data_IF_904549838873
#
_entry.id   IF_904549838873
#
_cell.length_a   1.000
_cell.length_b   1.000
_cell.length_c   1.000
_cell.angle_alpha   90.00
_cell.angle_beta   90.00
_cell.angle_gamma   90.00
#
_symmetry.space_group_name_H-M   'P 1'
#
loop_
_entity.id
_entity.type
_entity.pdbx_description
1 polymer ?
#
# COMPACT_ATOMS: atom_id res chain seq x y z
N UNK A 1 62.93 30.87 46.24
CA UNK A 1 62.36 29.32 46.23
C UNK A 1 62.18 28.85 47.54
N UNK A 2 60.67 28.61 47.52
CA UNK A 2 60.24 27.37 48.51
C UNK A 2 58.39 27.92 48.19
N UNK A 3 57.61 27.51 47.68
CA UNK A 3 56.73 27.18 47.70
C UNK A 3 56.22 25.84 49.16
N UNK A 4 54.94 26.55 49.66
CA UNK A 4 54.25 26.17 50.65
C UNK A 4 53.10 26.13 50.62
N UNK A 5 52.23 25.72 50.23
CA UNK A 5 50.68 25.63 50.16
C UNK A 5 50.02 25.21 51.54
N UNK A 6 48.50 25.63 52.09
CA UNK A 6 48.11 25.40 53.40
C UNK A 6 46.68 24.68 52.56
N UNK A 7 46.51 23.73 53.43
CA UNK A 7 45.69 22.43 52.61
C UNK A 7 44.52 23.50 52.59
N UNK A 8 43.75 23.36 51.45
CA UNK A 8 41.64 23.80 51.67
C UNK A 8 41.29 22.00 51.92
N UNK A 9 40.65 22.12 52.66
CA UNK A 9 39.23 20.88 53.22
C UNK A 9 38.68 20.74 51.63
N UNK A 10 38.74 19.47 51.16
CA UNK A 10 37.73 19.46 50.21
C UNK A 10 36.87 18.37 50.95
N UNK A 11 35.33 19.32 51.19
CA UNK A 11 34.19 18.84 51.09
C UNK A 11 33.51 17.68 50.00
N UNK A 12 33.54 16.14 50.37
CA UNK A 12 32.50 15.63 49.19
C UNK A 12 30.98 15.33 49.53
N UNK A 13 30.83 16.26 48.55
CA UNK A 13 29.25 16.03 48.76
C UNK A 13 28.77 14.98 48.14
N UNK A 14 28.66 13.77 48.82
CA UNK A 14 27.38 12.46 48.46
C UNK A 14 26.35 13.03 47.69
N UNK A 15 26.03 12.76 46.80
CA UNK A 15 25.44 12.84 45.84
C UNK A 15 24.39 11.39 45.75
N UNK A 16 23.89 10.92 47.02
CA UNK A 16 22.57 9.87 46.80
C UNK A 16 21.89 9.89 45.69
N UNK A 17 22.76 9.24 44.42
CA UNK A 17 21.81 8.91 43.46
C UNK A 17 20.65 8.12 43.32
N UNK A 18 19.16 8.24 43.23
CA UNK A 18 18.02 7.27 43.65
C UNK A 18 18.42 6.80 42.14
N UNK A 19 19.25 4.91 42.39
CA UNK A 19 18.97 3.87 41.53
C UNK A 19 17.54 3.25 41.18
N UNK A 20 16.85 4.16 40.91
CA UNK A 20 15.41 3.28 40.53
C UNK A 20 16.40 2.59 39.53
N UNK A 21 16.34 1.29 39.42
CA UNK A 21 16.64 0.03 39.03
C UNK A 21 15.64 -0.03 38.52
N UNK A 22 15.81 0.73 37.01
CA UNK A 22 15.62 0.04 35.68
C UNK A 22 15.29 -1.70 35.55
N UNK A 23 14.00 -2.20 35.62
CA UNK A 23 13.52 -3.43 35.79
C UNK A 23 13.74 -3.81 34.15
N UNK A 24 15.04 -3.84 33.45
CA UNK A 24 15.07 -4.11 32.41
C UNK A 24 14.27 -5.79 32.23
N UNK A 25 12.64 -5.71 31.48
CA UNK A 25 11.90 -6.51 31.31
C UNK A 25 13.07 -7.46 29.73
N UNK A 26 13.64 -8.15 30.37
CA UNK A 26 14.36 -8.97 29.42
C UNK A 26 13.37 -9.68 28.26
N UNK A 27 13.16 -9.55 27.70
CA UNK A 27 12.32 -10.07 26.60
C UNK A 27 13.58 -11.35 25.74
N UNK A 28 12.55 -12.63 27.01
CA UNK A 28 13.15 -13.61 25.82
C UNK A 28 12.92 -13.61 24.69
N UNK A 29 13.91 -13.45 23.93
CA UNK A 29 13.50 -13.88 22.14
C UNK A 29 13.02 -15.46 22.19
N UNK A 30 11.76 -15.34 22.65
CA UNK A 30 11.28 -16.68 22.66
C UNK A 30 11.08 -16.63 21.15
N UNK A 31 12.31 -17.80 20.60
CA UNK A 31 11.97 -18.67 19.03
C UNK A 31 10.53 -19.19 19.17
N UNK A 32 9.53 -19.05 18.22
CA UNK A 32 8.22 -19.59 17.26
C UNK A 32 8.84 -20.97 17.77
N UNK A 33 7.76 -21.92 18.85
CA UNK A 33 7.81 -23.41 17.86
C UNK A 33 7.72 -23.61 16.60
N UNK A 34 8.78 -24.46 16.43
CA UNK A 34 8.66 -25.20 15.07
C UNK A 34 7.60 -25.53 14.26
N UNK A 35 6.72 -25.77 14.86
CA UNK A 35 5.45 -25.94 14.43
C UNK A 35 4.22 -24.95 13.86
N UNK A 36 4.65 -24.00 15.10
CA UNK A 36 3.69 -22.21 14.81
C UNK A 36 4.78 -22.20 13.32
N UNK A 37 6.26 -21.79 13.16
CA UNK A 37 6.51 -21.56 11.97
C UNK A 37 6.36 -22.17 10.88
N UNK A 38 6.37 -23.45 10.62
CA UNK A 38 5.71 -24.06 9.84
C UNK A 38 4.26 -23.56 9.42
N UNK A 39 3.36 -24.02 10.40
CA UNK A 39 2.05 -23.19 9.80
C UNK A 39 1.50 -21.83 9.47
N UNK A 40 2.47 -21.50 9.90
CA UNK A 40 2.90 -19.82 9.70
C UNK A 40 2.92 -19.27 7.77
N UNK A 41 4.49 -20.37 7.58
CA UNK A 41 4.73 -20.43 6.60
C UNK A 41 3.61 -21.52 5.11
N UNK A 42 3.22 -22.12 5.83
CA UNK A 42 1.60 -22.97 5.16
C UNK A 42 0.76 -21.87 4.80
N UNK A 43 0.15 -21.21 6.22
CA UNK A 43 -0.77 -20.33 5.57
C UNK A 43 -0.50 -18.95 4.78
N UNK A 44 0.99 -18.57 5.07
CA UNK A 44 1.51 -17.35 4.22
C UNK A 44 1.32 -17.96 2.59
N UNK A 45 2.28 -19.09 2.72
CA UNK A 45 2.13 -19.67 1.11
C UNK A 45 0.68 -20.05 0.37
N UNK A 46 -0.06 -20.90 0.60
CA UNK A 46 -1.43 -20.99 0.59
C UNK A 46 -2.09 -19.63 0.11
N UNK A 47 -2.26 -18.87 1.18
CA UNK A 47 -2.77 -16.92 0.54
C UNK A 47 -1.86 -16.30 -0.22
N UNK A 48 -0.80 -16.97 -0.44
CA UNK A 48 -0.32 -16.13 -1.78
C UNK A 48 -0.92 -16.99 -3.35
N UNK A 49 -1.02 -18.04 -3.32
CA UNK A 49 -1.41 -18.88 -4.25
C UNK A 49 -2.72 -18.66 -4.80
N UNK A 50 -3.88 -17.38 -4.08
CA UNK A 50 -4.74 -16.40 -4.25
C UNK A 50 -4.53 -15.54 -5.24
N UNK A 51 -3.09 -14.96 -5.10
CA UNK A 51 -2.67 -14.21 -6.17
C UNK A 51 -1.74 -14.34 -7.27
N UNK A 52 -1.82 -15.71 -7.08
CA UNK A 52 -0.78 -16.20 -8.21
C UNK A 52 -1.62 -17.32 -8.97
N UNK A 53 -2.00 -18.23 -8.31
CA UNK A 53 -2.99 -19.31 -9.32
C UNK A 53 -3.95 -18.72 -9.36
N UNK A 54 -5.09 -18.00 -8.22
CA UNK A 54 -6.22 -17.73 -8.61
C UNK A 54 -6.50 -16.17 -9.28
N UNK A 55 -5.28 -15.51 -9.46
CA UNK A 55 -5.54 -14.38 -10.38
C UNK A 55 -6.32 -14.62 -11.99
N UNK A 56 -6.46 -13.28 -12.04
CA UNK A 56 -7.24 -13.29 -13.61
C UNK A 56 -5.94 -13.31 -14.55
N UNK A 57 -6.29 -14.40 -15.70
CA UNK A 57 -5.41 -14.82 -16.55
C UNK A 57 -5.15 -13.87 -17.53
N UNK A 58 -5.89 -12.57 -17.90
CA UNK A 58 -5.63 -11.49 -19.25
C UNK A 58 -4.80 -10.34 -18.13
N UNK A 59 -5.33 -9.64 -17.22
CA UNK A 59 -4.64 -8.46 -16.27
C UNK A 59 -3.64 -9.37 -14.89
N UNK A 60 -3.84 -10.38 -14.78
CA UNK A 60 -2.37 -10.77 -13.91
C UNK A 60 -3.20 -10.13 -12.51
N UNK A 61 -4.03 -9.68 -12.21
CA UNK A 61 -4.90 -8.97 -11.05
C UNK A 61 -5.51 -10.33 -10.11
N UNK A 62 -5.27 -9.89 -9.14
CA UNK A 62 -6.49 -10.24 -7.66
C UNK A 62 -7.74 -10.32 -8.49
N UNK A 63 -8.62 -11.14 -8.36
CA UNK A 63 -9.93 -11.45 -8.79
C UNK A 63 -10.78 -10.16 -6.84
N UNK A 64 -11.53 -9.97 -7.10
CA UNK A 64 -12.56 -9.18 -6.30
C UNK A 64 -13.10 -10.65 -5.66
N UNK A 65 -13.26 -12.20 -6.46
CA UNK A 65 -13.68 -13.10 -5.54
C UNK A 65 -13.53 -14.42 -6.11
N UNK A 66 -13.43 -15.48 -5.46
CA UNK A 66 -12.71 -16.81 -5.95
C UNK A 66 -14.15 -17.84 -5.11
N UNK A 67 -14.94 -18.12 -5.90
CA UNK A 67 -15.61 -19.16 -5.34
C UNK A 67 -15.48 -20.91 -6.02
N UNK A 68 -14.92 -21.45 -5.08
CA UNK A 68 -14.44 -23.08 -5.07
C UNK A 68 -15.29 -23.91 -5.65
N UNK A 69 -16.74 -23.93 -5.57
CA UNK A 69 -17.99 -24.45 -5.97
C UNK A 69 -18.23 -24.23 -7.45
N UNK A 70 -17.15 -22.73 -8.18
CA UNK A 70 -17.53 -21.99 -9.40
C UNK A 70 -18.88 -21.50 -9.77
N UNK A 71 -19.61 -20.97 -8.73
CA UNK A 71 -21.05 -20.52 -8.98
C UNK A 71 -20.69 -19.28 -8.80
N UNK A 72 -20.88 -18.42 -9.88
CA UNK A 72 -21.01 -16.98 -9.37
C UNK A 72 -21.89 -15.83 -9.68
N UNK A 73 -23.10 -15.79 -9.00
CA UNK A 73 -24.01 -15.18 -9.33
C UNK A 73 -24.48 -14.06 -10.05
N UNK A 74 -23.58 -13.17 -9.93
CA UNK A 74 -23.56 -11.81 -10.57
C UNK A 74 -22.52 -11.99 -11.77
N UNK A 75 -21.72 -13.41 -12.33
CA UNK A 75 -21.20 -13.59 -13.58
C UNK A 75 -19.59 -12.96 -13.55
N UNK A 76 -19.19 -12.69 -12.30
CA UNK A 76 -18.25 -11.28 -12.40
C UNK A 76 -17.09 -12.27 -11.76
N UNK A 77 -16.66 -13.42 -12.46
CA UNK A 77 -15.36 -14.39 -11.61
C UNK A 77 -14.30 -13.42 -12.40
N UNK A 78 -14.31 -12.77 -13.34
CA UNK A 78 -12.98 -12.22 -14.20
C UNK A 78 -13.28 -10.73 -13.68
N UNK A 79 -14.12 -10.63 -12.64
CA UNK A 79 -13.83 -8.90 -11.48
C UNK A 79 -12.84 -8.72 -11.46
N UNK A 80 -11.70 -7.59 -11.65
CA UNK A 80 -10.62 -7.42 -10.96
C UNK A 80 -10.79 -6.50 -10.06
N UNK A 81 -10.23 -6.46 -8.98
CA UNK A 81 -9.99 -5.20 -8.12
C UNK A 81 -8.71 -4.96 -7.62
N UNK A 82 -9.24 -2.75 -7.70
CA UNK A 82 -7.67 -1.92 -7.70
C UNK A 82 -7.18 -2.18 -6.06
N UNK A 83 -7.50 -1.92 -5.24
CA UNK A 83 -7.08 -1.62 -3.90
C UNK A 83 -6.49 -3.38 -3.76
N UNK A 84 -7.72 -4.21 -3.71
CA UNK A 84 -7.52 -5.76 -3.51
C UNK A 84 -6.27 -6.50 -4.59
N UNK A 85 -5.79 -6.12 -5.87
CA UNK A 85 -4.89 -6.18 -6.67
C UNK A 85 -3.41 -5.16 -5.58
N UNK A 86 -3.76 -4.44 -5.44
CA UNK A 86 -2.72 -3.50 -4.69
C UNK A 86 -1.75 -4.26 -3.61
N UNK A 87 -2.68 -5.23 -2.46
CA UNK A 87 -2.09 -6.47 -1.63
C UNK A 87 -1.49 -7.43 -1.82
N UNK A 88 -2.21 -7.81 -3.46
CA UNK A 88 -1.73 -8.79 -4.02
C UNK A 88 -0.14 -8.40 -4.54
N UNK A 89 0.18 -7.07 -5.30
CA UNK A 89 1.74 -7.01 -6.18
C UNK A 89 2.49 -7.01 -4.42
N UNK A 90 1.40 -6.56 -3.54
CA UNK A 90 3.05 -7.06 -1.68
C UNK A 90 2.84 -8.53 -1.72
N UNK A 91 2.40 -9.06 -1.89
CA UNK A 91 2.25 -10.70 -2.20
C UNK A 91 3.36 -11.29 -3.18
N UNK A 92 2.87 -10.61 -4.35
CA UNK A 92 4.03 -11.66 -5.33
C UNK A 92 5.21 -10.95 -4.70
N UNK A 93 5.74 -9.76 -4.32
CA UNK A 93 7.25 -9.63 -3.64
C UNK A 93 7.54 -10.30 -2.50
N UNK A 94 6.55 -11.08 -1.36
CA UNK A 94 6.77 -12.06 -0.33
C UNK A 94 6.70 -13.01 -0.79
N UNK A 95 6.38 -13.48 -2.13
CA UNK A 95 6.51 -14.78 -2.71
C UNK A 95 7.66 -15.13 -3.39
N UNK A 96 8.39 -14.13 -4.08
CA UNK A 96 9.86 -14.20 -4.12
C UNK A 96 10.67 -13.88 -3.13
N UNK A 97 10.59 -13.00 -2.19
CA UNK A 97 11.45 -13.36 -1.47
C UNK A 97 11.45 -14.80 -0.21
N UNK A 98 10.44 -15.26 -0.33
CA UNK A 98 10.08 -16.74 0.59
C UNK A 98 10.56 -17.92 -0.53
N UNK A 99 10.57 -17.33 -1.32
CA UNK A 99 11.47 -19.09 -2.40
C UNK A 99 10.08 -19.92 -2.70
N UNK A 100 8.75 -18.91 -2.73
CA UNK A 100 7.30 -19.98 -3.56
C UNK A 100 7.50 -19.56 -4.75
N UNK A 101 7.63 -18.69 -5.45
CA UNK A 101 8.37 -17.88 -6.78
C UNK A 101 9.84 -17.78 -7.20
N UNK A 102 10.11 -18.02 -8.37
CA UNK A 102 11.19 -17.77 -9.11
C UNK A 102 11.48 -16.02 -8.90
N UNK A 103 12.79 -15.05 -9.06
CA UNK A 103 12.72 -13.34 -9.09
C UNK A 103 11.87 -13.62 -10.50
N UNK A 104 12.40 -13.84 -11.12
CA UNK A 104 11.93 -13.76 -12.89
C UNK A 104 10.61 -13.51 -12.76
N UNK A 105 9.71 -15.15 -12.59
CA UNK A 105 8.57 -15.41 -12.33
C UNK A 105 8.19 -14.30 -12.15
N UNK A 106 8.14 -13.54 -10.83
CA UNK A 106 7.93 -12.99 -10.09
C UNK A 106 7.16 -11.35 -10.56
N UNK A 107 8.66 -11.26 -11.67
CA UNK A 107 8.96 -9.99 -12.42
C UNK A 107 7.56 -10.11 -13.45
N UNK A 108 7.84 -11.11 -14.38
CA UNK A 108 7.11 -11.00 -15.18
C UNK A 108 5.87 -10.89 -14.84
N UNK A 109 5.01 -11.56 -13.82
CA UNK A 109 3.92 -11.18 -13.78
C UNK A 109 3.65 -9.79 -13.02
N UNK A 110 4.31 -9.19 -12.30
CA UNK A 110 4.32 -7.93 -11.69
C UNK A 110 4.32 -6.62 -13.53
N UNK A 111 4.66 -7.21 -14.53
CA UNK A 111 5.04 -6.72 -16.02
C UNK A 111 3.61 -6.56 -16.25
N UNK A 112 3.73 -7.80 -16.47
CA UNK A 112 1.76 -7.78 -16.43
C UNK A 112 0.57 -7.14 -16.50
N UNK A 113 0.93 -7.08 -14.77
CA UNK A 113 -0.21 -6.28 -13.85
C UNK A 113 0.21 -4.83 -14.22
N UNK A 114 2.16 -4.40 -13.86
CA UNK A 114 1.66 -2.49 -14.93
C UNK A 114 1.54 -2.42 -16.03
N UNK A 115 1.62 -3.36 -17.17
CA UNK A 115 0.71 -3.32 -18.25
C UNK A 115 -0.16 -3.10 -18.58
N UNK A 116 -1.49 -3.82 -17.59
CA UNK A 116 -2.76 -3.48 -17.40
C UNK A 116 -3.30 -2.28 -17.05
N UNK A 117 -2.80 -1.97 -15.71
CA UNK A 117 -2.90 -0.89 -15.09
C UNK A 117 -2.12 0.49 -16.10
N UNK A 118 -1.46 -0.02 -17.30
CA UNK A 118 -1.07 1.26 -17.87
C UNK A 118 -2.05 1.48 -19.36
N UNK A 119 -2.92 0.39 -19.19
CA UNK A 119 -3.83 0.48 -20.83
C UNK A 119 -5.28 0.22 -20.16
N UNK A 120 -5.92 0.02 -19.05
CA UNK A 120 -7.25 -0.20 -18.12
C UNK A 120 -7.99 1.47 -17.57
N UNK A 121 -9.19 1.65 -17.92
CA UNK A 121 -9.22 2.26 -17.61
C UNK A 121 -9.18 3.46 -16.38
N UNK A 122 -9.02 4.73 -16.46
CA UNK A 122 -8.72 5.52 -15.23
C UNK A 122 -8.95 6.78 -15.56
N UNK A 123 -9.45 7.91 -14.54
CA UNK A 123 -9.98 8.61 -14.32
C UNK A 123 -9.07 9.95 -13.42
N UNK A 124 -8.88 10.88 -13.92
CA UNK A 124 -7.62 11.89 -13.33
C UNK A 124 -6.85 10.98 -12.80
N UNK A 125 -6.19 9.97 -13.26
CA UNK A 125 -5.11 9.11 -13.28
C UNK A 125 -5.06 7.88 -12.26
N UNK A 126 -6.48 8.51 -11.52
CA UNK A 126 -7.12 7.07 -10.25
C UNK A 126 -7.99 5.99 -10.79
N UNK A 127 -7.71 4.90 -10.50
CA UNK A 127 -8.29 3.68 -11.09
C UNK A 127 -9.71 3.58 -10.16
N UNK A 128 -10.64 2.84 -10.79
CA UNK A 128 -12.03 2.72 -10.49
C UNK A 128 -12.02 1.43 -9.53
N UNK A 129 -13.21 1.31 -9.01
CA UNK A 129 -12.87 -0.07 -7.50
C UNK A 129 -12.70 -1.25 -8.48
N UNK A 130 -13.28 -1.40 -9.30
CA UNK A 130 -13.65 -2.62 -10.48
C UNK A 130 -13.42 -2.47 -12.32
N UNK A 131 -12.40 -3.35 -12.45
CA UNK A 131 -12.42 -3.63 -13.86
C UNK A 131 -12.89 -4.85 -14.03
N UNK A 132 -13.61 -5.11 -15.46
CA UNK A 132 -13.23 -6.14 -16.13
C UNK A 132 -12.07 -6.31 -16.62
N UNK A 133 -11.51 -7.61 -15.62
CA UNK A 133 -10.04 -8.01 -16.02
C UNK A 133 -9.54 -8.33 -17.44
N UNK A 134 -10.69 -8.62 -18.01
CA UNK A 134 -10.47 -9.18 -19.68
C UNK A 134 -10.14 -7.97 -20.69
N UNK A 135 -10.49 -6.87 -20.30
CA UNK A 135 -10.46 -5.63 -21.08
C UNK A 135 -10.25 -4.22 -20.72
N UNK A 136 -10.14 -4.27 -19.17
CA UNK A 136 -9.41 -2.88 -18.66
C UNK A 136 -10.79 -2.10 -18.75
N UNK A 137 -11.93 -2.09 -18.68
CA UNK A 137 -13.01 -1.49 -18.60
C UNK A 137 -13.47 -1.10 -17.26
N UNK A 138 -13.82 -0.17 -16.77
CA UNK A 138 -14.51 0.21 -15.64
C UNK A 138 -15.79 -0.99 -15.22
N UNK A 139 -16.21 -1.54 -14.56
CA UNK A 139 -17.04 -2.61 -14.06
C UNK A 139 -18.03 -1.23 -12.82
N UNK A 140 -19.00 -0.62 -13.01
CA UNK A 140 -19.65 0.71 -12.08
C UNK A 140 -19.57 -0.38 -10.39
N UNK A 141 -19.61 0.27 -9.59
CA UNK A 141 -19.50 -0.30 -7.69
C UNK A 141 -21.15 0.49 -7.54
N UNK A 142 -22.00 -0.17 -8.03
CA UNK A 142 -23.43 0.41 -8.24
C UNK A 142 -23.70 2.02 -9.60
N UNK A 143 -25.03 2.14 -9.34
CA UNK A 143 -25.31 3.31 -10.45
C UNK A 143 -24.02 4.20 -10.38
N UNK A 144 -24.01 5.16 -9.83
CA UNK A 144 -23.17 6.28 -9.53
C UNK A 144 -21.71 6.26 -9.28
N UNK A 145 -20.79 4.97 -9.14
CA UNK A 145 -19.40 4.49 -8.92
C UNK A 145 -19.26 4.29 -10.33
N UNK A 146 -18.87 4.50 -11.30
CA UNK A 146 -18.17 4.57 -12.65
C UNK A 146 -16.95 5.12 -12.89
N UNK A 147 -16.32 5.77 -12.20
CA UNK A 147 -14.96 6.58 -12.31
C UNK A 147 -13.97 6.29 -11.54
N UNK A 148 -13.48 7.07 -10.81
CA UNK A 148 -12.10 6.92 -10.15
C UNK A 148 -12.47 6.45 -8.46
N UNK A 149 -11.58 5.80 -8.01
CA UNK A 149 -12.27 5.34 -6.58
C UNK A 149 -10.72 5.88 -5.84
N UNK A 150 -10.40 6.87 -5.46
CA UNK A 150 -9.45 7.22 -4.37
C UNK A 150 -8.90 6.71 -3.69
N UNK A 151 -9.28 5.72 -2.96
CA UNK A 151 -9.30 5.06 -2.11
C UNK A 151 -8.54 3.57 -1.98
N UNK A 152 -9.11 2.80 -2.83
CA UNK A 152 -8.75 1.45 -3.88
C UNK A 152 -7.14 1.85 -4.67
N UNK A 153 -7.42 2.83 -5.36
CA UNK A 153 -6.56 3.65 -6.13
C UNK A 153 -4.86 3.72 -4.97
N UNK A 154 -5.17 4.24 -3.54
CA UNK A 154 -4.04 4.22 -2.95
C UNK A 154 -3.77 3.30 -2.01
N UNK A 155 -4.27 2.08 -2.20
CA UNK A 155 -3.83 0.70 -1.61
C UNK A 155 -3.11 0.29 -3.36
N UNK A 156 -3.57 -0.27 -3.80
CA UNK A 156 -2.59 0.10 -5.29
C UNK A 156 -1.60 0.74 -5.16
N UNK A 157 -1.51 1.89 -5.24
CA UNK A 157 -0.65 2.70 -5.00
C UNK A 157 0.65 2.13 -4.10
N UNK A 158 0.13 2.04 -2.78
CA UNK A 158 1.23 1.61 -1.53
C UNK A 158 1.97 0.92 -2.28
N UNK A 159 1.14 -0.77 -2.69
CA UNK A 159 1.55 -1.79 -3.22
C UNK A 159 3.09 -1.77 -4.23
N UNK A 160 2.11 -0.24 -5.25
CA UNK A 160 3.07 -0.12 -6.16
C UNK A 160 4.31 0.20 -5.68
N UNK A 161 4.36 1.33 -5.05
CA UNK A 161 5.51 2.21 -4.47
C UNK A 161 6.87 0.79 -3.92
N UNK A 162 6.38 -0.26 -3.31
CA UNK A 162 7.18 -1.39 -2.75
C UNK A 162 7.55 -2.04 -4.03
N UNK A 163 6.34 -2.47 -4.83
CA UNK A 163 7.45 -2.90 -6.19
C UNK A 163 8.61 -2.25 -6.68
N UNK A 164 8.26 -0.61 -6.93
CA UNK A 164 9.50 -0.04 -7.73
C UNK A 164 10.55 -0.07 -6.62
N UNK A 165 10.61 0.11 -5.18
CA UNK A 165 11.54 0.12 -4.52
C UNK A 165 12.68 -0.74 -4.22
N UNK A 166 11.57 -2.19 -4.61
CA UNK A 166 12.73 -3.17 -4.42
C UNK A 166 13.07 -3.78 -5.92
N UNK A 167 12.79 -3.02 -7.28
CA UNK A 167 13.32 -3.80 -8.43
C UNK A 167 14.57 -2.11 -8.83
N UNK A 168 14.19 -1.31 -8.33
CA UNK A 168 14.82 0.20 -8.69
C UNK A 168 16.12 0.23 -9.04
N UNK A 169 17.03 -0.62 -7.75
CA UNK A 169 18.20 -0.67 -7.78
C UNK A 169 18.57 -2.09 -8.76
N UNK A 170 18.08 -2.93 -9.26
CA UNK A 170 18.37 -4.25 -10.31
C UNK A 170 18.80 -4.41 -11.57
N UNK A 171 18.37 -5.08 -12.08
CA UNK A 171 18.87 -5.54 -13.52
C UNK A 171 18.16 -4.79 -14.49
N UNK A 172 17.89 -4.19 -15.73
CA UNK A 172 17.99 -3.55 -16.84
C UNK A 172 16.36 -3.74 -17.22
N UNK A 173 15.80 -5.19 -16.72
CA UNK A 173 14.36 -5.09 -16.78
C UNK A 173 13.38 -4.84 -15.62
N UNK A 174 13.89 -5.05 -14.20
CA UNK A 174 13.70 -4.65 -12.94
C UNK A 174 13.55 -3.52 -12.53
N UNK A 175 14.49 -2.29 -12.99
CA UNK A 175 14.98 -0.94 -13.12
C UNK A 175 13.77 -0.63 -14.22
N UNK A 176 13.50 -1.01 -15.30
CA UNK A 176 12.04 -0.79 -16.59
C UNK A 176 11.02 -0.67 -15.71
N UNK A 177 10.60 -1.93 -15.35
CA UNK A 177 9.18 -2.41 -14.02
C UNK A 177 9.14 -1.04 -12.93
N UNK A 178 10.52 -0.74 -12.47
CA UNK A 178 10.15 0.29 -11.25
C UNK A 178 10.00 1.82 -12.00
N UNK A 179 10.60 1.92 -13.20
CA UNK A 179 10.19 3.27 -13.79
C UNK A 179 8.48 3.61 -14.18
N UNK A 180 8.07 2.28 -14.95
CA UNK A 180 6.82 2.35 -14.92
C UNK A 180 5.97 2.54 -14.12
N UNK A 181 6.12 1.65 -12.48
CA UNK A 181 5.36 1.89 -11.17
C UNK A 181 5.35 3.47 -10.70
N UNK A 182 6.64 3.97 -11.08
CA UNK A 182 7.12 5.17 -11.03
C UNK A 182 6.09 6.14 -11.83
N UNK A 183 6.08 5.79 -12.19
CA UNK A 183 5.47 6.92 -13.51
C UNK A 183 3.59 6.61 -13.62
N UNK A 184 2.93 5.40 -13.10
CA UNK A 184 1.50 5.33 -12.77
C UNK A 184 1.85 6.17 -11.47
N UNK A 185 2.93 5.93 -10.36
CA UNK A 185 2.69 6.71 -9.39
C UNK A 185 1.76 8.28 -9.46
N UNK A 186 2.92 8.78 -10.10
CA UNK A 186 3.28 10.36 -10.87
C UNK A 186 1.48 10.56 -11.25
N UNK A 187 1.12 10.32 -11.98
CA UNK A 187 0.27 10.53 -13.26
C UNK A 187 -1.20 10.40 -11.81
N UNK A 188 -1.51 10.08 -11.34
CA UNK A 188 -2.76 10.03 -10.23
C UNK A 188 -2.45 11.43 -8.98
N UNK A 189 -3.74 12.02 -9.88
CA UNK A 189 -4.26 13.25 -9.57
C UNK A 189 -4.59 13.50 -8.29
N UNK A 190 -4.06 13.08 -7.10
CA UNK A 190 -4.79 13.41 -5.59
C UNK A 190 -5.25 14.73 -5.55
N UNK A 191 -4.59 15.79 -6.34
CA UNK A 191 -5.15 17.44 -6.17
C UNK A 191 -6.92 17.63 -6.78
N UNK A 192 -7.12 16.74 -7.88
CA UNK A 192 -8.14 16.85 -8.79
C UNK A 192 -9.40 16.24 -7.29
N UNK A 193 -9.46 15.46 -6.92
CA UNK A 193 -9.98 14.69 -5.81
C UNK A 193 -10.35 15.30 -4.72
N UNK A 194 -10.14 16.90 -4.40
CA UNK A 194 -10.33 17.67 -3.06
C UNK A 194 -11.31 18.58 -4.10
N UNK A 195 -12.05 18.66 -5.23
CA UNK A 195 -13.00 19.14 -5.38
C UNK A 195 -13.15 20.94 -4.74
N UNK A 196 -11.85 21.17 -4.86
CA UNK A 196 -11.26 22.43 -4.66
C UNK A 196 -11.75 22.82 -3.17
N UNK A 197 -11.50 21.76 -2.05
CA UNK A 197 -12.09 21.70 -0.64
C UNK A 197 -10.84 21.57 -0.08
N UNK A 198 -10.38 21.67 1.21
CA UNK A 198 -10.01 20.96 2.32
C UNK A 198 -10.27 19.62 2.97
N UNK A 199 -10.14 18.76 1.82
CA UNK A 199 -10.56 17.40 2.28
C UNK A 199 -10.63 16.31 0.80
N UNK A 200 -10.49 15.25 0.89
CA UNK A 200 -10.43 14.05 -0.18
C UNK A 200 -11.67 14.00 -0.17
N UNK A 201 -12.72 13.73 -1.10
CA UNK A 201 -13.52 12.61 -2.15
C UNK A 201 -12.97 11.39 -2.50
N UNK A 202 -14.01 10.42 -2.04
CA UNK A 202 -13.95 8.83 -2.39
C UNK A 202 -13.37 8.97 -3.68
N UNK A 203 -14.58 9.38 -4.33
CA UNK A 203 -15.05 9.38 -6.01
C UNK A 203 -15.32 10.27 -6.89
N UNK A 204 -14.72 9.77 -7.89
CA UNK A 204 -15.03 10.83 -9.00
C UNK A 204 -15.65 10.37 -10.19
N UNK A 205 -16.84 10.61 -10.80
CA UNK A 205 -17.11 9.97 -12.55
C UNK A 205 -17.18 11.05 -13.51
N UNK A 206 -16.66 10.69 -14.67
CA UNK A 206 -17.18 11.63 -15.89
C UNK A 206 -18.48 11.70 -16.42
N UNK A 207 -19.56 10.91 -15.43
CA UNK A 207 -21.09 10.82 -15.71
C UNK A 207 -21.78 11.39 -15.30
N UNK A 208 -21.00 11.61 -13.63
CA UNK A 208 -22.12 11.86 -12.73
C UNK A 208 -21.14 13.38 -11.81
N UNK A 209 -20.00 13.28 -12.00
CA UNK A 209 -19.42 14.15 -11.18
C UNK A 209 -18.88 13.94 -9.59
N UNK A 210 -19.07 15.11 -8.43
CA UNK A 210 -18.92 14.61 -7.51
C UNK A 210 -20.08 14.53 -6.59
N UNK A 211 -21.39 13.29 -7.66
CA UNK A 211 -22.83 13.04 -6.66
C UNK A 211 -22.71 11.94 -5.74
N UNK A 212 -21.53 10.96 -5.76
CA UNK A 212 -21.23 10.18 -4.52
C UNK A 212 -21.11 11.13 -3.25
N UNK A 213 -20.56 12.26 -3.62
CA UNK A 213 -20.60 13.44 -2.48
C UNK A 213 -20.26 12.31 -1.09
N UNK A 214 -18.77 11.59 -1.29
CA UNK A 214 -18.24 11.07 0.26
C UNK A 214 -17.11 12.48 0.86
N UNK A 215 -16.89 13.16 0.72
CA UNK A 215 -15.60 13.60 1.63
C UNK A 215 -15.26 12.74 3.02
N UNK A 216 -13.81 12.02 2.50
CA UNK A 216 -13.33 11.06 3.50
C UNK A 216 -12.97 11.47 4.75
N UNK A 217 -13.91 11.43 5.82
CA UNK A 217 -13.06 11.90 7.65
C UNK A 217 -12.68 10.76 7.77
N UNK A 218 -11.79 10.64 9.30
CA UNK A 218 -10.94 10.24 10.22
C UNK A 218 -12.44 9.75 11.42
N UNK A 219 -11.98 8.59 11.92
CA UNK A 219 -10.77 7.84 11.60
C UNK A 219 -11.51 6.55 11.18
N UNK A 220 -10.91 6.11 9.95
CA UNK A 220 -11.37 4.67 9.13
C UNK A 220 -10.04 4.22 8.90
N UNK A 221 -10.45 3.27 7.76
CA UNK A 221 -9.19 2.39 6.76
C UNK A 221 -8.64 3.47 5.61
N UNK A 222 -8.71 4.99 5.70
CA UNK A 222 -8.41 5.32 4.30
C UNK A 222 -7.13 6.17 4.60
N UNK A 223 -6.38 5.76 6.19
CA UNK A 223 -5.52 7.32 6.31
C UNK A 223 -4.44 7.35 5.52
N UNK A 224 -4.07 6.23 4.57
CA UNK A 224 -2.99 5.92 3.73
C UNK A 224 -3.23 6.90 2.06
N UNK A 225 -4.68 7.08 2.04
CA UNK A 225 -4.85 7.96 0.88
C UNK A 225 -4.51 9.33 1.51
N UNK A 226 -4.94 9.87 2.57
CA UNK A 226 -3.48 11.32 3.15
C UNK A 226 -2.27 11.44 3.11
N UNK A 227 -2.00 10.15 3.46
CA UNK A 227 -0.20 10.56 3.37
C UNK A 227 0.72 10.14 1.93
N UNK A 228 -0.51 9.46 0.93
CA UNK A 228 0.04 9.21 -0.28
C UNK A 228 -0.40 10.82 -1.14
N UNK A 229 -1.28 11.59 -0.58
CA UNK A 229 -1.86 12.42 -1.41
C UNK A 229 -1.09 13.73 -0.87
N UNK A 230 0.03 13.84 0.68
CA UNK A 230 0.89 14.79 1.07
C UNK A 230 2.07 14.38 0.12
N UNK A 231 2.35 12.97 -0.35
CA UNK A 231 3.34 12.58 -0.88
C UNK A 231 3.69 12.72 -1.96
N UNK A 232 2.49 12.76 -2.81
CA UNK A 232 2.64 12.99 -4.36
C UNK A 232 3.58 14.52 -4.76
N UNK A 233 4.69 14.14 -5.86
CA UNK A 233 5.83 14.74 -6.16
C UNK A 233 5.32 15.95 -7.50
N UNK A 234 3.97 15.22 -8.00
CA UNK A 234 3.00 16.04 -9.03
C UNK A 234 1.71 16.90 -8.97
N UNK A 235 1.46 15.87 -7.76
CA UNK A 235 -0.40 16.51 -7.43
C UNK A 235 -0.66 16.44 -6.07
N UNK A 236 0.29 16.78 -5.32
CA UNK A 236 0.07 16.77 -3.91
C UNK A 236 -0.73 17.28 -3.63
N UNK A 237 -1.35 17.32 -2.50
CA UNK A 237 -2.28 18.24 -1.04
C UNK A 237 -1.21 18.55 -0.51
N UNK A 238 -1.88 20.13 0.00
CA UNK A 238 -1.81 21.13 1.46
C UNK A 238 -2.12 20.14 2.69
N UNK A 239 -0.98 20.69 3.31
CA UNK A 239 -1.65 19.72 4.48
C UNK A 239 -2.79 20.07 5.22
N UNK A 240 -3.23 21.53 5.26
CA UNK A 240 -4.99 21.85 5.33
C UNK A 240 -5.52 20.78 4.85
N UNK A 241 -5.77 19.89 4.05
CA UNK A 241 -6.34 18.86 3.82
C UNK A 241 -6.80 17.92 4.65
N UNK A 242 -5.37 17.72 5.31
CA UNK A 242 -5.03 16.36 6.34
C UNK A 242 -5.89 16.97 7.37
N UNK A 243 -5.47 17.88 7.45
CA UNK A 243 -5.86 18.79 9.38
C UNK A 243 -7.60 19.24 9.41
N UNK A 244 -8.21 19.54 8.49
CA UNK A 244 -9.33 20.33 7.95
C UNK A 244 -10.13 19.18 7.57
N UNK A 245 -9.76 17.96 6.87
CA UNK A 245 -10.28 16.89 5.62
C UNK A 245 -10.59 15.97 7.08
N UNK A 246 -9.39 15.41 7.24
CA UNK A 246 -9.36 13.80 7.71
C UNK A 246 -9.46 14.17 9.23
N UNK A 247 -8.61 15.00 9.71
CA UNK A 247 -8.38 14.85 11.05
C UNK A 247 -9.45 15.78 12.25
N UNK A 248 -10.66 16.52 11.29
CA UNK A 248 -11.57 17.43 11.76
C UNK A 248 -12.30 16.89 12.66
#
# INVERSE_FOLDING_TARGET
MRKQTLPILFISLLIAGCNAGIKTVGYSEGSLAAEDTALFRQVQQQTFHYFWDGAEPVSGLGRERFHVDGNYPDNDKNVVTSGGAGFGVMAILVGIERGFVTKEAGRKQLEKIVHFLETADCFHGAWPHWWNGETGKVKPFGKKDDGGDLVETSFMLQGLLCVRQYFQNGNAEEKALAARADKLWKEVDFNWYRNGQNVLYWHWSPNYGWQMNFPVKGYNECLIMYVLAASSPTHAVPAEVYHEGWAD
#
